data_IF_784139243682
#
_entry.id   IF_784139243682
#
_cell.length_a   1.000
_cell.length_b   1.000
_cell.length_c   1.000
_cell.angle_alpha   90.00
_cell.angle_beta   90.00
_cell.angle_gamma   90.00
#
_symmetry.space_group_name_H-M   'P 1'
#
loop_
_entity.id
_entity.type
_entity.pdbx_description
1 polymer ?
#
# COMPACT_ATOMS: atom_id res chain seq x y z
N UNK A 1 -7.93 -15.17 9.10
CA UNK A 1 -7.26 -13.37 9.13
C UNK A 1 -7.11 -12.79 10.59
N UNK A 2 -7.14 -13.77 11.73
CA UNK A 2 -6.30 -13.02 12.89
C UNK A 2 -4.66 -12.92 12.85
N UNK A 3 -4.32 -13.31 12.53
CA UNK A 3 -2.65 -12.88 12.27
C UNK A 3 -2.21 -11.93 12.16
N UNK A 4 -2.77 -11.64 10.86
CA UNK A 4 -2.25 -9.91 10.34
C UNK A 4 -2.73 -8.72 11.03
N UNK A 5 -4.33 -8.88 11.57
CA UNK A 5 -5.01 -7.97 12.18
C UNK A 5 -3.54 -7.96 13.96
N UNK A 6 -3.76 -8.56 14.13
CA UNK A 6 -2.63 -9.43 15.56
C UNK A 6 -1.29 -8.41 15.05
N UNK A 7 -0.74 -8.78 13.91
CA UNK A 7 0.73 -8.32 14.01
C UNK A 7 0.67 -6.71 13.81
N UNK A 8 -0.13 -6.18 12.33
CA UNK A 8 0.08 -4.65 12.09
C UNK A 8 -1.41 -3.78 12.87
N UNK A 9 -2.44 -4.48 13.22
CA UNK A 9 -3.40 -3.77 14.21
C UNK A 9 -4.23 -3.19 13.24
N UNK A 10 -4.07 -2.05 12.66
CA UNK A 10 -4.87 -1.53 11.42
C UNK A 10 -4.23 -1.48 10.45
N UNK A 11 -4.95 -1.81 9.10
CA UNK A 11 -4.11 -1.60 7.63
C UNK A 11 -4.86 -0.37 6.52
N UNK A 12 -4.23 0.49 6.09
CA UNK A 12 -4.26 1.44 5.16
C UNK A 12 -4.09 0.86 4.31
N UNK A 13 -4.88 0.85 2.71
CA UNK A 13 -5.00 0.34 1.84
C UNK A 13 -5.12 1.65 0.68
N UNK A 14 -3.91 1.95 -0.16
CA UNK A 14 -4.88 2.82 -1.21
C UNK A 14 -5.57 2.46 -2.26
N UNK A 15 -6.56 3.23 -2.39
CA UNK A 15 -7.70 3.08 -3.72
C UNK A 15 -7.27 2.22 -5.05
N UNK A 16 -6.25 2.48 -5.77
CA UNK A 16 -5.79 1.86 -6.31
C UNK A 16 -4.89 0.52 -6.51
N UNK A 17 -5.04 0.11 -5.54
CA UNK A 17 -4.78 -1.31 -4.93
C UNK A 17 -5.88 -2.33 -4.67
N UNK A 18 -6.77 -1.27 -4.35
CA UNK A 18 -8.22 -1.68 -4.04
C UNK A 18 -8.73 -2.11 -5.41
N UNK A 19 -9.30 -1.03 -6.23
CA UNK A 19 -9.30 -1.47 -7.62
C UNK A 19 -8.83 -2.68 -8.45
N UNK A 20 -7.51 -2.81 -8.51
CA UNK A 20 -7.04 -3.73 -8.85
C UNK A 20 -7.46 -5.06 -8.32
N UNK A 21 -7.27 -5.33 -7.10
CA UNK A 21 -7.88 -6.69 -6.69
C UNK A 21 -9.48 -6.21 -6.95
N UNK A 22 -10.51 -5.90 -6.90
CA UNK A 22 -11.70 -5.65 -7.81
C UNK A 22 -11.53 -6.44 -9.17
N UNK A 23 -11.17 -5.51 -10.19
CA UNK A 23 -10.36 -5.83 -11.43
C UNK A 23 -10.19 -7.11 -11.95
N UNK A 24 -9.37 -7.58 -10.92
CA UNK A 24 -8.68 -9.11 -10.94
C UNK A 24 -9.62 -10.31 -10.13
N UNK A 25 -11.21 -9.76 -10.01
CA UNK A 25 -11.66 -10.68 -9.29
C UNK A 25 -11.24 -11.27 -8.14
N UNK A 26 -10.27 -10.81 -7.16
CA UNK A 26 -9.50 -11.66 -6.07
C UNK A 26 -10.22 -11.65 -4.88
N UNK A 27 -10.40 -12.88 -4.68
CA UNK A 27 -10.74 -13.12 -3.14
C UNK A 27 -10.10 -12.55 -1.61
N UNK A 28 -9.48 -11.37 -1.90
CA UNK A 28 -8.99 -10.61 -0.58
C UNK A 28 -9.98 -9.67 -0.84
N UNK A 29 -10.78 -9.49 -2.07
CA UNK A 29 -11.72 -8.22 -1.60
C UNK A 29 -13.12 -8.48 -0.81
N UNK A 30 -13.61 -9.64 -0.54
CA UNK A 30 -14.45 -10.12 0.44
C UNK A 30 -13.92 -9.90 1.93
N UNK A 31 -12.63 -10.15 1.83
CA UNK A 31 -11.73 -10.16 3.16
C UNK A 31 -11.48 -8.91 3.86
N UNK A 32 -10.74 -7.75 2.88
CA UNK A 32 -11.14 -6.29 2.81
C UNK A 32 -12.60 -5.92 3.54
N UNK A 33 -13.45 -6.39 2.83
CA UNK A 33 -14.94 -5.45 2.79
C UNK A 33 -15.68 -6.10 4.17
N UNK A 34 -14.92 -7.32 4.90
CA UNK A 34 -15.91 -7.58 6.37
C UNK A 34 -14.80 -7.58 7.13
N UNK A 35 -13.48 -6.82 6.72
CA UNK A 35 -12.58 -6.60 8.05
C UNK A 35 -12.39 -5.17 8.36
N UNK A 36 -13.24 -4.59 9.91
CA UNK A 36 -13.45 -3.74 10.51
C UNK A 36 -11.65 -2.98 10.84
N UNK A 37 -10.61 -4.11 10.19
CA UNK A 37 -9.47 -2.98 10.81
C UNK A 37 -8.28 -2.62 9.24
N UNK A 38 -9.32 -3.12 8.38
CA UNK A 38 -8.36 -2.86 6.88
C UNK A 38 -9.59 -1.47 6.52
N UNK A 39 -8.70 -0.62 5.79
CA UNK A 39 -9.63 1.07 5.55
C UNK A 39 -8.73 1.06 4.18
N UNK A 40 -9.78 1.93 3.55
CA UNK A 40 -9.64 1.84 2.24
C UNK A 40 -9.29 3.65 2.08
N UNK A 41 -8.19 4.11 1.41
CA UNK A 41 -8.39 5.51 1.39
C UNK A 41 -8.16 5.80 -0.18
N UNK A 42 -8.17 6.95 -0.37
CA UNK A 42 -7.86 7.55 -2.07
C UNK A 42 -6.72 8.58 -0.84
N UNK A 43 -5.91 8.72 -2.09
CA UNK A 43 -5.11 9.97 -2.05
C UNK A 43 -5.55 11.12 -1.96
N UNK A 44 -5.03 12.32 -1.67
CA UNK A 44 -5.39 13.58 -1.61
C UNK A 44 -4.90 14.04 -2.71
N UNK A 45 -3.36 13.88 -3.43
CA UNK A 45 -2.47 14.50 -3.99
C UNK A 45 -2.67 13.40 -5.41
N UNK A 46 -3.47 13.44 -6.16
CA UNK A 46 -3.30 12.80 -7.06
C UNK A 46 -2.44 13.12 -7.99
N UNK A 47 -1.93 14.36 -8.25
CA UNK A 47 -0.84 14.56 -9.52
C UNK A 47 0.46 14.02 -9.01
N UNK A 48 0.80 13.74 -7.52
CA UNK A 48 2.26 13.58 -7.24
C UNK A 48 1.95 11.86 -8.08
N UNK A 49 0.95 11.08 -7.82
CA UNK A 49 0.93 9.83 -8.37
C UNK A 49 1.31 9.96 -9.90
N UNK A 50 0.68 11.06 -10.62
CA UNK A 50 1.15 10.87 -12.40
C UNK A 50 3.09 11.17 -12.05
N UNK A 51 3.05 12.48 -11.33
CA UNK A 51 4.78 12.68 -11.47
C UNK A 51 5.61 11.44 -11.11
N UNK A 52 5.31 10.42 -9.86
CA UNK A 52 5.95 9.63 -9.88
C UNK A 52 5.51 7.98 -10.64
N UNK A 53 4.63 8.70 -11.78
CA UNK A 53 4.19 7.40 -12.65
C UNK A 53 5.60 7.81 -14.13
N UNK A 54 5.83 8.97 -14.06
CA UNK A 54 6.52 9.40 -14.84
C UNK A 54 8.17 9.53 -14.88
N UNK A 55 8.10 8.89 -13.30
CA UNK A 55 9.87 8.74 -12.62
C UNK A 55 10.41 7.38 -12.81
N UNK A 56 9.29 6.79 -12.61
CA UNK A 56 9.95 5.29 -12.08
C UNK A 56 8.60 4.33 -12.99
N UNK A 57 9.16 2.94 -12.69
CA UNK A 57 8.32 1.86 -13.24
C UNK A 57 7.83 1.26 -12.53
N UNK A 58 7.45 1.89 -10.91
CA UNK A 58 6.27 0.92 -10.04
C UNK A 58 5.15 1.28 -10.67
N UNK A 59 4.34 -0.25 -10.01
CA UNK A 59 3.04 -0.13 -10.35
C UNK A 59 2.13 0.71 -9.82
N UNK A 60 1.08 1.03 -10.40
CA UNK A 60 -0.35 1.95 -9.72
C UNK A 60 -0.61 2.26 -8.62
N UNK A 61 -0.23 0.53 -7.45
CA UNK A 61 -0.80 0.34 -6.41
C UNK A 61 1.06 0.44 -5.51
N UNK A 62 1.67 0.58 -6.34
CA UNK A 62 2.85 0.64 -5.05
C UNK A 62 3.33 2.44 -5.18
N UNK A 63 3.05 2.89 -6.21
CA UNK A 63 3.37 4.52 -5.94
C UNK A 63 2.10 4.92 -5.39
N UNK A 64 1.33 4.77 -5.25
CA UNK A 64 -0.15 5.14 -4.51
C UNK A 64 0.33 4.65 -2.45
N UNK A 65 0.53 3.67 -2.79
CA UNK A 65 0.79 3.12 -1.22
C UNK A 65 2.36 4.23 -0.53
N UNK A 66 3.18 4.35 -1.14
CA UNK A 66 4.39 5.13 -1.06
C UNK A 66 3.65 6.65 -0.68
N UNK A 67 2.99 6.67 -1.46
CA UNK A 67 2.10 8.15 -1.59
C UNK A 67 1.01 8.37 -0.23
N UNK A 68 0.49 7.70 -0.11
CA UNK A 68 -0.55 7.70 0.91
C UNK A 68 0.45 7.26 1.98
N UNK A 69 1.38 6.56 2.05
CA UNK A 69 2.48 6.54 3.14
C UNK A 69 3.11 8.15 3.91
N UNK A 70 3.50 8.55 3.12
CA UNK A 70 3.33 10.32 3.17
C UNK A 70 2.69 11.24 3.65
N UNK A 71 1.42 10.51 2.95
CA UNK A 71 0.01 11.74 3.56
C UNK A 71 -0.09 11.35 5.21
N UNK A 72 0.12 10.40 5.48
CA UNK A 72 -0.42 9.63 6.86
C UNK A 72 0.78 9.65 7.60
N UNK A 73 1.88 9.81 7.23
CA UNK A 73 2.53 10.01 8.45
C UNK A 73 3.17 8.60 8.83
N UNK A 74 2.59 7.76 8.30
CA UNK A 74 2.90 6.14 8.77
C UNK A 74 4.16 5.91 9.40
N UNK A 75 3.94 5.01 10.46
CA UNK A 75 4.92 4.61 11.36
C UNK A 75 5.31 3.25 10.69
N UNK A 76 4.85 2.66 9.61
CA UNK A 76 4.82 1.13 8.79
C UNK A 76 4.50 1.16 7.33
N UNK A 77 5.46 0.94 6.65
CA UNK A 77 4.80 1.18 5.10
C UNK A 77 5.09 -0.56 4.88
N UNK A 78 3.96 -1.07 4.34
CA UNK A 78 4.39 -2.63 3.66
C UNK A 78 4.37 -3.06 1.90
N UNK A 79 5.73 -3.05 1.32
CA UNK A 79 5.72 -3.77 -0.04
C UNK A 79 6.70 -4.42 -0.41
N UNK A 80 6.23 -5.07 -1.33
CA UNK A 80 6.88 -5.89 -1.31
C UNK A 80 8.62 -6.27 -2.89
N UNK A 81 8.15 -4.86 -3.88
CA UNK A 81 9.05 -5.04 -4.68
C UNK A 81 10.54 -4.28 -4.52
N UNK A 82 11.52 -5.04 -5.37
CA UNK A 82 12.58 -4.07 -4.45
C UNK A 82 12.72 -2.72 -5.57
N UNK A 83 12.37 -2.42 -6.21
CA UNK A 83 13.07 -1.20 -6.85
C UNK A 83 12.00 -0.38 -5.98
N UNK A 84 10.31 -0.51 -5.37
CA UNK A 84 9.34 0.25 -4.78
C UNK A 84 10.32 0.52 -3.06
N UNK A 85 11.04 -0.47 -3.02
CA UNK A 85 11.56 -0.08 -1.41
C UNK A 85 12.92 0.21 -1.77
N UNK A 86 13.34 0.36 -2.71
CA UNK A 86 14.42 1.49 -2.68
C UNK A 86 14.21 3.58 -2.83
N UNK A 87 12.64 3.83 -3.36
CA UNK A 87 12.08 4.69 -3.25
C UNK A 87 11.03 5.16 -2.19
N UNK A 88 10.84 4.03 -1.10
CA UNK A 88 10.67 4.70 -0.42
C UNK A 88 11.35 4.76 0.73
N UNK A 89 12.65 4.20 0.58
CA UNK A 89 13.80 4.33 1.82
C UNK A 89 14.18 5.80 1.15
N UNK A 90 14.48 5.99 -0.54
CA UNK A 90 14.74 7.73 -0.45
C UNK A 90 14.56 8.58 0.14
N UNK A 91 12.96 8.39 0.06
CA UNK A 91 11.58 9.03 0.73
C UNK A 91 11.57 9.09 2.69
N UNK A 92 12.48 8.42 3.04
CA UNK A 92 12.67 8.30 4.27
C UNK A 92 11.17 7.34 5.47
N UNK A 93 10.82 6.73 4.33
CA UNK A 93 9.55 6.25 4.72
C UNK A 93 9.93 4.66 5.71
N UNK A 94 9.34 4.11 6.68
CA UNK A 94 9.60 3.22 7.44
C UNK A 94 9.48 1.83 6.95
N UNK A 95 9.81 1.71 5.94
CA UNK A 95 9.77 0.19 4.92
C UNK A 95 9.73 -1.36 5.86
N UNK A 96 8.74 -1.89 5.92
CA UNK A 96 9.08 -3.49 6.57
C UNK A 96 8.81 -3.91 5.12
N UNK A 97 9.65 -4.99 4.49
CA UNK A 97 9.88 -6.30 3.86
C UNK A 97 9.03 -7.33 4.57
N UNK A 98 8.13 -7.79 3.67
CA UNK A 98 7.98 -8.95 3.90
C UNK A 98 9.43 -10.12 4.07
N UNK A 99 9.90 -9.93 4.78
CA UNK A 99 11.12 -11.00 5.29
C UNK A 99 10.30 -11.95 6.24
N UNK A 100 10.02 -13.39 4.99
CA UNK A 100 9.82 -14.20 5.42
C UNK A 100 8.40 -14.60 5.97
N UNK A 101 7.56 -13.80 5.89
CA UNK A 101 6.24 -14.41 5.92
C UNK A 101 5.11 -14.82 5.27
N UNK A 102 4.69 -16.12 4.63
CA UNK A 102 3.70 -16.81 4.10
C UNK A 102 4.47 -16.87 2.64
#
# INVERSE_FOLDING_TARGET
MQLLQDVFGQIVIPQEVYDELIVRNHLAVLAIQSANWIQVRSLSDRFSLQELQTQTNLDLGERAAILLAEELETDRLIINERAARQIAKSRRLPVIGMVGAL
#
